data_IF_213337051829
#
_entry.id   IF_213337051829
#
_cell.length_a   1.000
_cell.length_b   1.000
_cell.length_c   1.000
_cell.angle_alpha   90.00
_cell.angle_beta   90.00
_cell.angle_gamma   90.00
#
_symmetry.space_group_name_H-M   'P 1'
#
loop_
_entity.id
_entity.type
_entity.pdbx_description
1 polymer ?
#
# COMPACT_ATOMS: atom_id res chain seq x y z
N UNK A 1 -15.71 -24.48 -11.30
CA UNK A 1 -15.81 -23.23 -11.18
C UNK A 1 -15.36 -22.61 -10.05
N UNK A 2 -14.54 -23.16 -8.82
CA UNK A 2 -14.47 -22.61 -7.41
C UNK A 2 -12.87 -21.83 -7.31
N UNK A 3 -12.18 -21.74 -8.33
CA UNK A 3 -11.14 -21.02 -7.77
C UNK A 3 -11.44 -19.19 -7.76
N UNK A 4 -12.13 -18.72 -8.19
CA UNK A 4 -12.30 -16.89 -8.42
C UNK A 4 -12.31 -16.13 -7.15
N UNK A 5 -12.83 -16.82 -6.53
CA UNK A 5 -13.81 -16.48 -5.16
C UNK A 5 -12.81 -16.78 -3.80
N UNK A 6 -12.13 -17.86 -3.75
CA UNK A 6 -11.28 -17.57 -2.95
C UNK A 6 -9.78 -17.20 -2.86
N UNK A 7 -9.98 -16.07 -4.33
CA UNK A 7 -8.79 -15.28 -4.66
C UNK A 7 -9.25 -13.82 -3.72
N UNK A 8 -10.49 -13.31 -3.84
CA UNK A 8 -11.20 -12.27 -3.63
C UNK A 8 -11.18 -12.24 -1.81
N UNK A 9 -11.73 -13.52 -1.08
CA UNK A 9 -11.67 -13.50 0.37
C UNK A 9 -10.43 -13.16 0.47
N UNK A 10 -9.52 -14.19 -0.07
CA UNK A 10 -7.72 -13.74 0.36
C UNK A 10 -7.53 -12.23 0.48
N UNK A 11 -7.77 -11.61 -0.66
CA UNK A 11 -7.25 -10.18 -0.82
C UNK A 11 -8.01 -9.72 0.41
N UNK A 12 -9.26 -9.83 0.70
CA UNK A 12 -10.16 -8.92 1.54
C UNK A 12 -9.61 -9.09 2.84
N UNK A 13 -9.56 -10.34 3.32
CA UNK A 13 -8.85 -10.20 4.84
C UNK A 13 -7.59 -10.00 4.95
N UNK A 14 -6.11 -10.10 4.10
CA UNK A 14 -5.01 -9.54 3.83
C UNK A 14 -5.49 -7.95 3.89
N UNK A 15 -6.44 -7.32 3.54
CA UNK A 15 -6.62 -5.99 3.37
C UNK A 15 -6.87 -5.54 4.60
N UNK A 16 -7.89 -6.12 5.48
CA UNK A 16 -8.07 -5.77 7.02
C UNK A 16 -6.97 -6.13 7.87
N UNK A 17 -6.54 -7.02 7.83
CA UNK A 17 -5.10 -7.27 9.12
C UNK A 17 -3.98 -6.24 8.29
N UNK A 18 -3.67 -5.66 7.35
CA UNK A 18 -2.95 -4.63 6.85
C UNK A 18 -3.56 -3.06 7.15
N UNK A 19 -4.96 -2.80 7.39
CA UNK A 19 -5.88 -1.69 8.15
C UNK A 19 -6.01 -1.55 9.42
N UNK A 20 -5.76 -2.89 10.37
CA UNK A 20 -5.94 -3.21 11.34
C UNK A 20 -4.75 -3.46 12.47
N UNK A 21 -3.45 -3.08 11.96
CA UNK A 21 -2.13 -2.92 12.21
C UNK A 21 -1.32 -2.43 12.45
N UNK A 22 -1.61 -0.93 11.80
CA UNK A 22 -0.15 0.23 12.21
C UNK A 22 -0.94 1.54 11.76
N UNK A 23 -2.00 2.51 11.86
CA UNK A 23 -2.22 3.25 11.84
C UNK A 23 -3.32 4.17 12.68
N UNK A 24 -2.76 3.97 14.57
CA UNK A 24 -4.07 5.29 14.67
C UNK A 24 -4.17 6.35 14.01
N UNK A 25 -5.07 6.86 13.82
CA UNK A 25 -5.87 8.35 13.83
C UNK A 25 -4.81 9.57 13.03
N UNK A 26 -3.83 8.64 11.63
CA UNK A 26 -3.43 9.66 10.86
C UNK A 26 -4.12 10.16 9.67
N UNK A 27 -5.22 9.31 9.35
CA UNK A 27 -5.64 9.67 8.00
C UNK A 27 -4.79 9.02 6.49
N UNK A 28 -3.87 8.16 6.86
CA UNK A 28 -2.88 7.71 5.90
C UNK A 28 -3.66 6.49 4.76
N UNK A 29 -4.20 6.47 3.44
CA UNK A 29 -4.77 5.66 2.94
C UNK A 29 -3.85 4.94 2.06
N UNK A 30 -3.52 3.64 1.96
CA UNK A 30 -2.42 3.17 0.31
C UNK A 30 -3.43 3.05 -0.19
N UNK A 31 -3.25 3.70 -1.49
CA UNK A 31 -4.19 4.08 -2.90
C UNK A 31 -3.12 2.62 -3.56
N UNK A 32 -2.54 2.29 -3.77
CA UNK A 32 -1.84 1.35 -4.90
C UNK A 32 -0.15 0.84 -4.26
N UNK A 33 -0.30 -0.47 -4.49
CA UNK A 33 1.38 -0.99 -4.26
C UNK A 33 1.73 -1.83 -5.28
N UNK A 34 3.29 -1.43 -5.74
CA UNK A 34 3.63 -2.80 -6.96
C UNK A 34 4.70 -3.06 -6.64
N UNK A 35 4.83 -4.18 -6.43
CA UNK A 35 6.48 -4.87 -6.42
C UNK A 35 7.56 -4.71 -7.69
N UNK A 36 8.34 -4.38 -6.99
CA UNK A 36 9.44 -3.76 -8.37
C UNK A 36 10.49 -5.54 -9.00
N UNK A 37 11.18 -5.59 -7.31
CA UNK A 37 11.75 -7.10 -7.09
C UNK A 37 11.34 -7.78 -5.87
N UNK A 38 12.22 -8.96 -5.47
CA UNK A 38 12.15 -9.59 -4.37
C UNK A 38 11.91 -8.70 -3.00
N UNK A 39 13.10 -7.77 -3.32
CA UNK A 39 12.94 -6.58 -1.94
C UNK A 39 12.65 -5.43 -1.92
N UNK A 40 11.70 -4.72 -3.04
CA UNK A 40 11.68 -3.73 -3.42
C UNK A 40 10.25 -3.76 -3.79
N UNK A 41 8.98 -2.82 -3.23
CA UNK A 41 8.06 -2.37 -3.68
C UNK A 41 8.21 -0.87 -3.47
N UNK A 42 7.32 -0.45 -4.94
CA UNK A 42 6.95 1.02 -4.47
C UNK A 42 5.25 0.91 -3.78
N UNK A 43 5.00 1.98 -3.58
CA UNK A 43 3.68 2.05 -2.39
C UNK A 43 3.22 3.75 -2.80
N UNK A 44 1.87 3.58 -3.28
CA UNK A 44 1.14 5.01 -2.99
C UNK A 44 0.49 5.74 -1.95
N UNK A 45 0.77 6.56 -0.99
CA UNK A 45 -0.53 6.31 -0.53
C UNK A 45 -0.99 7.72 -0.55
N UNK A 46 -1.93 8.54 0.42
CA UNK A 46 -2.71 9.10 0.07
C UNK A 46 -2.67 9.46 1.93
N UNK A 47 -2.18 10.68 2.34
CA UNK A 47 -2.18 11.63 3.67
C UNK A 47 -2.18 12.99 3.41
N UNK A 48 -3.60 12.85 4.37
CA UNK A 48 -3.59 14.49 4.35
C UNK A 48 -3.94 15.48 2.97
N UNK A 49 -4.44 14.65 2.44
CA UNK A 49 -4.65 15.31 0.49
C UNK A 49 -3.71 15.14 -0.19
N UNK A 50 -2.73 14.63 0.37
CA UNK A 50 -1.48 14.65 -0.52
C UNK A 50 -1.37 13.20 -1.11
N UNK A 51 -0.84 12.71 -2.50
CA UNK A 51 -0.61 11.48 -2.48
C UNK A 51 1.17 11.26 -2.76
N UNK A 52 1.78 10.50 -2.25
CA UNK A 52 3.13 10.13 -2.23
C UNK A 52 3.11 8.61 -2.75
N UNK A 53 4.45 8.84 -3.55
CA UNK A 53 4.98 7.66 -4.18
C UNK A 53 5.75 7.61 -3.10
N UNK A 54 5.89 6.01 -2.66
CA UNK A 54 7.05 5.56 -1.15
C UNK A 54 7.74 4.53 -1.76
N UNK A 55 8.99 4.69 -1.71
CA UNK A 55 9.64 3.03 -2.41
C UNK A 55 10.32 2.11 -0.78
N UNK A 56 9.47 1.09 -0.67
CA UNK A 56 9.97 0.15 0.38
C UNK A 56 10.66 -1.14 -0.02
N UNK A 57 12.11 -0.74 0.53
CA UNK A 57 13.22 -1.88 0.41
C UNK A 57 14.03 -2.24 1.47
N UNK A 58 14.83 -2.63 1.08
CA UNK A 58 15.76 -3.69 2.38
C UNK A 58 16.05 -1.91 3.83
N UNK A 59 16.49 -1.52 2.87
CA UNK A 59 17.21 0.01 3.86
C UNK A 59 15.70 0.81 4.37
N UNK A 60 14.46 0.33 4.71
CA UNK A 60 13.67 1.05 4.75
C UNK A 60 12.49 1.60 3.84
N UNK A 61 12.13 2.53 4.01
CA UNK A 61 10.27 3.33 3.18
C UNK A 61 11.46 4.73 2.83
N UNK A 62 11.41 5.15 1.81
CA UNK A 62 12.11 6.79 1.25
C UNK A 62 10.53 7.27 0.70
N UNK A 63 10.72 8.42 0.61
CA UNK A 63 9.65 9.19 -0.14
C UNK A 63 10.54 9.39 -1.59
N UNK A 64 9.88 8.07 -2.67
CA UNK A 64 11.03 8.38 -4.16
C UNK A 64 9.73 9.89 -4.90
N UNK A 65 8.16 10.18 -4.72
CA UNK A 65 7.91 11.33 -5.46
C UNK A 65 6.91 11.87 -4.45
N UNK A 66 6.21 12.89 -4.42
CA UNK A 66 5.23 13.70 -4.36
C UNK A 66 4.19 13.49 -5.55
N UNK A 67 3.06 13.25 -5.68
CA UNK A 67 2.48 13.05 -6.68
C UNK A 67 0.88 14.11 -6.58
N UNK A 68 0.94 15.00 -5.70
CA UNK A 68 -0.29 15.87 -5.50
C UNK A 68 -0.29 16.83 -6.14
N UNK A 69 -1.38 16.74 -7.73
CA UNK A 69 -1.33 17.82 -8.60
C UNK A 69 -1.24 17.54 -10.16
N UNK A 70 -0.66 16.34 -9.75
CA UNK A 70 -0.54 15.48 -11.55
C UNK A 70 -1.75 14.67 -11.89
#
# INVERSE_FOLDING_TARGET
MGGLLAIFAGLSVWARRLAGGAAGDAGIVVIGQRRLDAHTRLVVVEADGRRLLLGVGRDGVRLVKDLTGE
#
